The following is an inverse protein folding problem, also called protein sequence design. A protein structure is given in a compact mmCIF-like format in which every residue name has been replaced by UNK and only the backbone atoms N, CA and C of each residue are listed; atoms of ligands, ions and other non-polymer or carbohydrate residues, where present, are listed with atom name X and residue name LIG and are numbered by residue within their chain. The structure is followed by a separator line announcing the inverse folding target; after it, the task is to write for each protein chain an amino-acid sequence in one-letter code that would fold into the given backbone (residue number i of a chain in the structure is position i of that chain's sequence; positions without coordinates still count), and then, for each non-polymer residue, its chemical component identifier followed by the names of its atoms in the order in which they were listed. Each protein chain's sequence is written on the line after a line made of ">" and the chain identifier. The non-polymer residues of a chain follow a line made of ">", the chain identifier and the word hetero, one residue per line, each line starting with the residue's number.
data_IF_748113941681
#
_entry.id   IF_748113941681
#
_cell.length_a   1.000
_cell.length_b   1.000
_cell.length_c   1.000
_cell.angle_alpha   90.00
_cell.angle_beta   90.00
_cell.angle_gamma   90.00
#
_symmetry.space_group_name_H-M   'P 1'
#
loop_
_entity.id
_entity.type
_entity.pdbx_description
1 polymer ?
#
# COMPACT_ATOMS: atom_id res chain seq x y z
N UNK A 1 11.38 6.79 6.70
CA UNK A 1 10.12 5.79 6.72
C UNK A 1 11.11 4.44 5.58
N UNK A 2 10.16 3.38 6.08
CA UNK A 2 11.14 1.97 5.44
C UNK A 2 9.34 1.49 4.55
N UNK A 3 9.49 0.65 4.15
CA UNK A 3 8.43 0.23 2.69
C UNK A 3 7.39 0.06 3.59
N UNK A 4 7.57 -1.09 4.74
CA UNK A 4 6.52 -1.49 5.57
C UNK A 4 5.62 -0.48 6.60
N UNK A 5 6.42 0.72 6.98
CA UNK A 5 5.65 1.83 7.58
C UNK A 5 5.05 2.61 6.48
N UNK A 6 5.52 2.54 5.24
CA UNK A 6 4.81 3.45 4.23
C UNK A 6 3.12 2.71 4.01
N UNK A 7 3.35 1.39 3.85
CA UNK A 7 1.76 0.56 3.87
C UNK A 7 1.24 0.73 4.72
N UNK A 8 1.64 0.88 6.50
CA UNK A 8 0.80 1.32 7.20
C UNK A 8 0.32 2.13 7.26
N UNK A 9 0.92 3.23 7.00
CA UNK A 9 0.33 4.41 6.38
C UNK A 9 -0.74 4.83 5.72
N UNK A 10 -0.33 4.23 4.14
CA UNK A 10 -1.62 4.19 3.04
C UNK A 10 -2.98 3.41 3.66
N UNK A 11 -2.76 2.33 4.71
CA UNK A 11 -4.00 1.73 5.25
C UNK A 11 -4.42 2.55 6.46
N UNK A 12 -3.70 3.48 7.27
CA UNK A 12 -4.44 4.28 8.12
C UNK A 12 -5.14 5.31 7.39
N UNK A 13 -4.76 6.01 6.40
CA UNK A 13 -4.90 6.72 5.75
C UNK A 13 -6.38 6.20 4.94
N UNK A 14 -6.18 5.32 4.32
CA UNK A 14 -7.32 4.80 3.91
C UNK A 14 -8.72 4.29 4.03
N UNK A 15 -8.36 3.70 5.70
CA UNK A 15 -9.36 3.41 6.46
C UNK A 15 -10.46 4.96 6.93
N UNK A 16 -9.04 5.85 7.71
CA UNK A 16 -10.02 7.04 7.80
C UNK A 16 -10.58 7.64 6.50
N UNK A 17 -10.28 7.95 5.21
CA UNK A 17 -11.14 7.96 4.21
C UNK A 17 -12.03 7.21 3.97
N UNK A 18 -11.99 5.65 4.24
CA UNK A 18 -13.38 4.59 4.31
C UNK A 18 -14.47 5.42 4.90
N UNK A 19 -13.74 5.89 6.40
CA UNK A 19 -15.14 6.40 7.39
C UNK A 19 -15.23 7.57 7.33
N UNK A 20 -14.55 8.65 7.32
CA UNK A 20 -14.86 9.91 7.23
C UNK A 20 -15.29 10.69 5.80
N UNK A 21 -14.90 10.10 4.81
CA UNK A 21 -14.97 10.41 3.70
C UNK A 21 -13.67 11.02 2.50
N UNK A 22 -13.44 11.21 1.68
CA UNK A 22 -12.23 11.58 0.83
C UNK A 22 -11.82 12.86 1.46
N UNK A 23 -9.89 12.82 2.01
CA UNK A 23 -9.52 14.04 2.23
C UNK A 23 -9.00 14.78 1.02
N UNK A 24 -9.19 16.32 1.15
CA UNK A 24 -8.82 17.33 0.37
C UNK A 24 -7.55 17.14 0.20
N UNK A 25 -6.80 16.88 -1.08
CA UNK A 25 -5.95 16.87 -1.44
C UNK A 25 -5.16 16.99 -2.56
N UNK A 26 -5.33 18.59 -3.41
CA UNK A 26 -5.10 19.00 -4.71
C UNK A 26 -3.57 19.67 -4.52
N UNK A 27 -3.33 20.06 -3.14
CA UNK A 27 -1.93 20.70 -3.06
C UNK A 27 -1.24 19.54 -3.36
N UNK A 28 -1.49 18.31 -2.53
CA UNK A 28 -0.44 17.39 -2.40
C UNK A 28 -0.53 16.24 -3.99
N UNK A 29 -1.62 16.63 -4.41
CA UNK A 29 -1.85 15.17 -5.76
C UNK A 29 -0.70 15.62 -6.72
N UNK A 30 -0.11 16.57 -7.15
CA UNK A 30 1.16 17.08 -7.90
C UNK A 30 2.37 16.87 -7.51
N UNK A 31 2.94 16.63 -6.14
CA UNK A 31 4.18 16.18 -5.61
C UNK A 31 3.81 14.84 -5.46
N UNK A 32 2.68 14.43 -4.73
CA UNK A 32 2.70 12.92 -5.40
C UNK A 32 2.77 12.00 -6.44
N UNK A 33 2.52 12.72 -7.69
CA UNK A 33 2.55 12.23 -9.16
C UNK A 33 3.87 11.88 -9.22
N UNK A 34 4.63 12.68 -8.89
CA UNK A 34 6.53 12.84 -9.49
C UNK A 34 7.17 11.42 -8.98
N UNK A 35 6.18 10.84 -8.20
CA UNK A 35 7.23 9.07 -8.38
C UNK A 35 6.82 8.52 -9.34
N UNK A 36 7.82 7.56 -9.35
CA UNK A 36 7.77 6.80 -11.00
C UNK A 36 7.17 5.76 -10.90
N UNK A 37 6.81 4.83 -9.60
CA UNK A 37 5.43 4.06 -9.83
C UNK A 37 3.89 4.12 -9.39
N UNK A 38 3.14 3.46 -9.59
CA UNK A 38 1.73 3.76 -9.01
C UNK A 38 1.39 3.44 -7.35
N UNK A 39 2.24 2.37 -6.82
CA UNK A 39 2.76 2.43 -5.70
C UNK A 39 3.39 3.28 -5.14
N UNK A 40 4.51 3.79 -5.24
CA UNK A 40 5.30 5.08 -5.27
C UNK A 40 4.07 6.42 -4.58
N UNK A 41 3.54 6.37 -5.47
CA UNK A 41 2.97 7.53 -5.83
C UNK A 41 1.75 7.55 -4.92
N UNK A 42 0.72 6.27 -4.53
CA UNK A 42 -0.18 6.21 -4.11
C UNK A 42 0.47 6.28 -2.08
N UNK A 43 1.59 5.67 -1.76
CA UNK A 43 2.78 5.62 -0.59
C UNK A 43 2.72 7.22 -0.26
N UNK A 44 3.46 7.98 -1.43
CA UNK A 44 3.81 9.34 -1.08
C UNK A 44 2.53 10.06 -0.58
N UNK A 45 1.15 10.24 -1.67
CA UNK A 45 0.02 10.55 -1.12
C UNK A 45 -0.39 10.77 0.23
N UNK A 46 -0.05 9.01 0.53
CA UNK A 46 -0.63 9.15 2.16
C UNK A 46 0.24 9.02 3.00
N UNK A 47 1.30 9.34 3.29
CA UNK A 47 2.08 10.18 4.08
C UNK A 47 2.25 11.40 4.28
N UNK A 48 2.06 12.37 3.12
CA UNK A 48 2.26 13.73 2.86
C UNK A 48 0.56 14.48 3.87
N UNK A 49 -0.32 13.24 3.51
CA UNK A 49 -0.98 13.51 4.62
C UNK A 49 -1.96 13.11 5.84
N UNK A 50 -0.92 12.02 5.85
CA UNK A 50 -0.55 11.59 7.12
C UNK A 50 -0.20 12.68 8.23
N UNK A 51 0.88 13.41 7.84
CA UNK A 51 1.84 14.42 9.10
C UNK A 51 0.24 15.62 9.79
N UNK A 52 -0.29 15.82 8.46
CA UNK A 52 -1.38 16.98 8.94
C UNK A 52 -2.83 16.36 10.07
N UNK A 53 -2.77 15.05 9.63
CA UNK A 53 -3.60 14.01 10.28
C UNK A 53 -3.27 13.22 11.66
N UNK A 54 -1.68 13.65 11.96
CA UNK A 54 -0.98 13.33 13.36
C UNK A 54 -0.46 11.66 13.18
N UNK A 55 -0.48 10.87 12.26
CA UNK A 55 -1.13 9.03 11.94
C UNK A 55 1.00 9.48 11.98
N UNK A 56 1.44 10.18 11.43
CA UNK A 56 2.99 10.43 11.71
C UNK A 56 3.55 9.80 12.89
N UNK A 57 3.01 10.75 13.62
CA UNK A 57 3.36 11.13 15.07
C UNK A 57 2.97 9.85 16.18
N UNK A 58 1.44 9.53 15.61
CA UNK A 58 1.16 8.34 16.12
C UNK A 58 2.00 7.17 16.19
N UNK A 59 2.45 6.74 14.51
CA UNK A 59 3.07 5.69 14.36
C UNK A 59 4.35 5.55 15.27
N UNK A 60 5.22 6.87 15.04
CA UNK A 60 5.99 7.07 16.33
C UNK A 60 6.14 6.59 17.64
N UNK A 61 5.17 7.12 17.93
CA UNK A 61 4.73 6.36 19.61
C UNK A 61 4.12 5.00 19.58
N UNK A 62 3.97 4.69 18.76
CA UNK A 62 3.84 2.60 18.65
C UNK A 62 5.05 2.29 18.45
N UNK A 63 6.05 2.62 17.35
CA UNK A 63 7.14 2.32 17.65
C UNK A 63 8.20 2.13 18.37
N UNK A 64 7.82 3.00 19.58
CA UNK A 64 7.94 3.14 21.01
C UNK A 64 7.38 2.21 22.06
N UNK A 65 6.48 2.30 21.66
CA UNK A 65 5.57 1.07 22.59
C UNK A 65 5.81 -0.11 22.21
N UNK A 66 6.13 -0.03 20.58
CA UNK A 66 6.57 -2.06 20.28
C UNK A 66 7.82 -2.09 21.32
N UNK A 67 8.79 -1.43 21.15
CA UNK A 67 10.31 -1.27 21.83
C UNK A 67 9.84 -1.76 23.19
N UNK A 68 9.13 -0.84 23.75
CA UNK A 68 9.00 -1.01 25.41
C UNK A 68 8.72 -2.77 25.94
N UNK A 69 7.33 -3.12 25.16
CA UNK A 69 6.82 -4.40 24.84
C UNK A 69 8.10 -5.55 24.60
N UNK A 70 8.91 -5.36 24.01
CA UNK A 70 10.11 -6.20 23.70
C UNK A 70 10.91 -6.29 24.85
N UNK A 71 10.99 -4.80 25.17
CA UNK A 71 11.82 -5.12 26.30
C UNK A 71 11.20 -5.58 27.79
N UNK A 72 9.97 -5.47 27.86
CA UNK A 72 9.16 -6.11 29.17
C UNK A 72 9.43 -7.49 28.89
N UNK A 73 9.36 -8.00 27.83
CA UNK A 73 8.85 -9.05 27.51
C UNK A 73 10.59 -10.43 27.19
N UNK A 74 11.25 -9.07 27.09
CA UNK A 74 13.02 -10.05 27.44
C UNK A 74 13.12 -10.08 29.41
N UNK A 75 12.89 -9.21 30.05
CA UNK A 75 12.56 -8.94 31.08
C UNK A 75 12.30 -10.00 31.60
N UNK A 76 10.66 -10.21 31.45
CA UNK A 76 10.11 -11.61 32.22
C UNK A 76 11.16 -13.24 31.46
N UNK A 77 11.43 -13.02 30.41
CA UNK A 77 11.93 -14.07 29.89
C UNK A 77 13.40 -14.37 30.70
N UNK A 78 14.14 -13.41 31.17
CA UNK A 78 15.39 -13.64 32.08
C UNK A 78 14.31 -13.61 33.18
N UNK A 79 13.69 -13.20 33.59
CA UNK A 79 13.41 -13.49 35.11
C UNK A 79 13.08 -15.13 35.33
N UNK A 80 11.92 -15.28 34.54
CA UNK A 80 11.44 -16.37 34.55
C UNK A 80 12.74 -17.86 33.77
N UNK A 81 13.66 -17.32 33.03
CA UNK A 81 14.69 -17.86 32.96
C UNK A 81 16.00 -18.33 34.36
N UNK A 82 15.79 -16.84 35.06
CA UNK A 82 16.97 -16.93 35.83
C UNK A 82 16.15 -17.87 37.23
N UNK A 83 14.56 -17.78 37.53
CA UNK A 83 13.88 -18.53 38.78
C UNK A 83 14.16 -20.20 38.16
N UNK A 84 14.24 -20.65 36.19
CA UNK A 84 13.95 -21.73 36.26
C UNK A 84 15.20 -22.74 36.33
N UNK A 85 16.43 -21.39 35.99
CA UNK A 85 17.84 -21.93 36.77
C UNK A 85 18.09 -22.93 38.18
N UNK A 86 17.31 -21.68 39.29
CA UNK A 86 17.25 -21.43 40.34
C UNK A 86 16.77 -22.56 40.70
N UNK A 87 15.14 -23.07 40.13
CA UNK A 87 14.91 -24.09 40.86
C UNK A 87 14.98 -25.31 40.69
N UNK A 88 15.72 -25.75 39.99
CA UNK A 88 16.75 -27.08 39.69
C UNK A 88 17.70 -27.41 40.34
N UNK A 89 17.94 -26.16 41.13
CA UNK A 89 19.24 -26.09 42.32
C UNK A 89 18.36 -26.25 44.05
N UNK A 90 17.08 -25.53 44.08
CA UNK A 90 16.68 -25.79 45.35
C UNK A 90 16.00 -27.08 45.73
N UNK A 91 15.90 -28.29 44.83
CA UNK A 91 15.62 -29.48 45.06
C UNK A 91 16.19 -29.63 46.61
N UNK A 92 15.25 -30.21 47.66
CA UNK A 92 15.79 -30.32 48.84
C UNK A 92 16.60 -32.28 49.18
N UNK A 93 16.85 -32.38 47.99
CA UNK A 93 18.33 -33.85 47.59
C UNK A 93 19.31 -33.62 47.50
N UNK A 94 20.24 -33.22 48.21
CA UNK A 94 21.67 -33.87 47.75
C UNK A 94 22.06 -35.08 47.79
N UNK A 95 22.40 -35.82 46.51
CA UNK A 95 22.42 -35.18 45.03
C UNK A 95 21.64 -34.91 43.96
N UNK A 96 22.20 -33.94 43.66
CA UNK A 96 21.54 -33.34 42.54
C UNK A 96 20.77 -34.28 41.19
N UNK A 97 19.11 -34.17 40.93
CA UNK A 97 19.14 -34.89 40.03
C UNK A 97 19.20 -35.12 38.98
N UNK A 98 19.88 -35.60 37.71
CA UNK A 98 20.76 -35.18 36.46
C UNK A 98 19.14 -35.35 35.59
N UNK A 99 17.99 -36.60 36.22
CA UNK A 99 17.17 -36.22 34.79
C UNK A 99 15.64 -35.22 35.40
N UNK A 100 16.18 -34.60 36.57
CA UNK A 100 15.36 -33.59 37.02
C UNK A 100 15.55 -32.08 36.37
N UNK A 101 16.46 -32.11 36.16
CA UNK A 101 17.81 -31.09 35.69
C UNK A 101 17.24 -31.24 34.09
N UNK A 102 17.15 -32.33 33.45
CA UNK A 102 17.16 -32.48 32.19
C UNK A 102 15.13 -32.32 31.88
N UNK A 103 14.53 -32.80 32.53
CA UNK A 103 12.89 -33.21 32.36
C UNK A 103 12.64 -31.23 32.18
N UNK A 104 12.98 -30.31 33.62
CA UNK A 104 12.65 -28.84 33.49
C UNK A 104 13.18 -28.17 32.56
N UNK A 105 14.64 -28.20 32.00
CA UNK A 105 14.88 -27.25 31.39
C UNK A 105 14.88 -27.84 29.69
N UNK A 106 14.88 -29.09 29.39
CA UNK A 106 14.63 -29.65 28.32
C UNK A 106 13.01 -29.37 27.75
N UNK A 107 12.39 -30.22 29.15
CA UNK A 107 11.34 -31.46 28.75
C UNK A 107 10.09 -29.90 27.54
N UNK A 108 9.82 -29.12 28.76
CA UNK A 108 8.95 -27.75 28.04
C UNK A 108 9.40 -27.08 26.78
N UNK A 109 10.77 -26.90 26.88
CA UNK A 109 11.43 -26.34 25.53
C UNK A 109 11.37 -27.76 24.43
N UNK A 110 11.35 -28.85 24.64
CA UNK A 110 11.22 -29.81 23.63
C UNK A 110 9.68 -29.92 23.31
N UNK A 111 8.69 -29.75 24.24
CA UNK A 111 7.18 -29.46 23.93
C UNK A 111 6.71 -28.43 23.30
N UNK A 112 7.11 -27.33 23.48
CA UNK A 112 6.78 -26.61 22.67
C UNK A 112 7.85 -26.09 21.13
N UNK A 113 8.65 -26.94 21.38
CA UNK A 113 9.83 -26.80 19.87
C UNK A 113 8.63 -27.68 18.78
N UNK A 114 8.45 -28.57 19.16
CA UNK A 114 7.34 -29.66 18.35
C UNK A 114 6.43 -29.30 18.37
N UNK A 115 5.60 -28.42 18.94
CA UNK A 115 4.40 -28.43 19.10
C UNK A 115 4.49 -26.43 17.80
N UNK A 116 5.56 -25.84 17.93
CA UNK A 116 5.65 -24.96 16.94
C UNK A 116 6.12 -25.68 15.33
N UNK A 117 6.71 -26.76 15.38
CA UNK A 117 7.36 -27.53 13.98
C UNK A 117 5.65 -27.96 13.65
N UNK A 118 5.08 -28.73 14.22
CA UNK A 118 3.62 -29.54 14.09
C UNK A 118 2.47 -28.15 13.45
N UNK A 119 2.53 -27.19 14.28
CA UNK A 119 1.63 -25.92 13.75
C UNK A 119 2.20 -24.94 12.27
N UNK A 120 3.70 -24.48 12.28
CA UNK A 120 4.29 -23.97 11.00
C UNK A 120 3.88 -25.02 9.65
N UNK A 121 4.18 -26.52 10.28
CA UNK A 121 3.98 -27.14 8.83
C UNK A 121 2.12 -27.61 8.46
N UNK A 122 1.50 -28.03 9.38
CA UNK A 122 0.23 -28.14 9.50
C UNK A 122 -0.82 -27.03 9.01
N UNK A 123 -0.52 -25.67 9.69
CA UNK A 123 -0.85 -24.53 9.42
C UNK A 123 -0.95 -24.15 8.03
N UNK A 124 -1.88 -24.23 7.22
CA UNK A 124 -2.19 -23.69 5.50
C UNK A 124 -2.19 -22.33 5.92
N UNK A 125 -1.89 -21.09 4.41
CA UNK A 125 -2.15 -20.14 5.00
C UNK A 125 -3.22 -19.36 4.97
N UNK A 126 -4.67 -19.75 5.55
CA UNK A 126 -5.34 -19.46 5.90
C UNK A 126 -6.01 -19.51 7.25
N UNK A 127 -6.02 -18.70 8.41
CA UNK A 127 -7.11 -18.65 9.52
C UNK A 127 -7.15 -19.56 10.39
N UNK A 128 -5.59 -19.45 11.07
CA UNK A 128 -5.63 -20.13 12.21
C UNK A 128 -6.07 -19.37 13.19
N UNK A 129 -5.83 -19.86 14.69
CA UNK A 129 -6.71 -19.68 15.78
C UNK A 129 -6.06 -17.91 16.07
N UNK A 130 -5.08 -17.52 15.59
CA UNK A 130 -4.49 -16.10 15.54
C UNK A 130 -5.60 -15.47 14.96
N UNK A 131 -6.40 -16.12 13.52
CA UNK A 131 -7.34 -14.64 13.05
C UNK A 131 -8.49 -14.74 13.49
N UNK A 132 -9.03 -16.11 14.38
CA UNK A 132 -10.61 -15.79 15.30
C UNK A 132 -9.59 -14.74 16.83
N UNK A 133 -8.51 -15.06 17.14
CA UNK A 133 -8.30 -13.60 18.24
C UNK A 133 -7.88 -12.11 18.01
N UNK A 134 -7.48 -12.31 16.58
CA UNK A 134 -7.58 -11.16 16.06
C UNK A 134 -9.19 -10.41 15.91
N UNK A 135 -9.83 -11.68 15.27
CA UNK A 135 -11.08 -10.84 15.63
C UNK A 135 -11.84 -10.28 16.51
N UNK A 136 -11.51 -11.50 17.58
CA UNK A 136 -12.05 -10.81 18.74
C UNK A 136 -11.67 -9.64 19.34
N UNK A 137 -10.37 -9.49 19.20
CA UNK A 137 -9.95 -8.34 19.95
C UNK A 137 -9.90 -7.45 19.28
N UNK A 138 -10.66 -7.19 17.76
CA UNK A 138 -10.70 -6.21 17.03
C UNK A 138 -12.58 -5.74 17.39
N UNK A 139 -13.10 -7.03 18.31
CA UNK A 139 -14.53 -6.75 18.05
C UNK A 139 -14.97 -5.96 19.90
N UNK A 140 -13.96 -6.05 20.46
CA UNK A 140 -14.42 -5.51 22.03
C UNK A 140 -13.73 -3.85 22.18
N UNK A 141 -12.70 -3.03 20.97
CA UNK A 141 -12.45 -1.84 21.26
C UNK A 141 -12.33 -0.33 20.85
N UNK A 142 -13.18 0.24 21.17
CA UNK A 142 -14.42 1.37 20.53
C UNK A 142 -12.82 2.58 21.02
N UNK A 143 -12.15 3.56 20.44
CA UNK A 143 -11.49 4.68 20.41
C UNK A 143 -10.39 4.86 21.53
N UNK A 144 -9.14 4.26 21.77
CA UNK A 144 -7.88 5.37 22.05
C UNK A 144 -6.97 5.31 21.15
N UNK A 145 -6.26 6.21 20.82
CA UNK A 145 -5.44 6.96 19.18
C UNK A 145 -4.09 6.08 19.36
N UNK A 146 -4.33 4.51 19.71
CA UNK A 146 -3.08 3.50 19.51
C UNK A 146 -3.58 2.44 18.91
N UNK A 147 -5.07 1.94 19.08
CA UNK A 147 -5.59 1.06 18.24
C UNK A 147 -5.67 1.20 17.23
N UNK A 148 -6.15 2.05 16.17
CA UNK A 148 -6.28 2.52 14.64
C UNK A 148 -4.97 2.00 14.20
N UNK A 149 -3.87 2.39 14.57
CA UNK A 149 -2.12 1.93 13.70
C UNK A 149 -1.63 0.55 14.36
N UNK A 150 -2.31 -0.08 15.22
CA UNK A 150 -2.01 -1.58 15.84
C UNK A 150 -2.74 -2.39 14.45
N UNK A 151 -4.02 -1.87 14.48
CA UNK A 151 -4.91 -2.79 13.86
C UNK A 151 -4.54 -2.54 11.89
N UNK A 152 -4.11 -1.37 11.96
CA UNK A 152 -3.32 -1.21 10.34
C UNK A 152 -1.98 -2.30 10.22
N UNK A 153 -1.17 -2.11 10.88
CA UNK A 153 0.42 -2.83 11.31
C UNK A 153 -0.36 -4.31 11.52
N UNK A 154 -1.18 -4.70 11.85
CA UNK A 154 -1.44 -6.64 11.97
C UNK A 154 -2.18 -6.89 10.79
N UNK A 155 -3.18 -5.75 10.44
CA UNK A 155 -4.19 -5.64 9.00
C UNK A 155 -2.79 -6.08 7.35
N UNK A 156 -1.95 -5.37 7.54
CA UNK A 156 -0.97 -5.35 6.42
C UNK A 156 -0.17 -6.08 6.32
N UNK A 157 0.67 -6.94 8.15
CA UNK A 157 1.25 -8.13 7.92
C UNK A 157 0.62 -9.27 7.97
N UNK A 158 -0.48 -9.56 8.37
CA UNK A 158 -1.53 -10.67 7.82
C UNK A 158 -1.70 -10.89 6.11
N UNK A 159 -2.01 -9.85 5.94
CA UNK A 159 -2.74 -9.53 4.36
C UNK A 159 -1.25 -10.07 3.76
N UNK A 160 0.28 -9.87 3.90
CA UNK A 160 1.25 -10.29 3.43
C UNK A 160 2.04 -11.44 4.15
N UNK A 161 1.46 -12.23 4.79
CA UNK A 161 1.52 -13.30 5.36
C UNK A 161 3.42 -12.81 6.43
N UNK A 162 3.26 -11.66 6.53
CA UNK A 162 4.50 -11.76 7.66
C UNK A 162 4.30 -12.09 9.20
N UNK A 163 2.88 -12.00 9.57
CA UNK A 163 2.63 -12.48 10.75
C UNK A 163 2.84 -13.73 11.96
N UNK A 164 2.89 -14.74 10.87
CA UNK A 164 3.43 -16.09 10.89
C UNK A 164 5.14 -16.03 11.00
N UNK A 165 5.56 -15.66 10.23
CA UNK A 165 7.30 -15.63 10.83
C UNK A 165 7.79 -14.57 11.35
N UNK A 166 7.23 -13.19 11.64
CA UNK A 166 7.55 -12.44 12.78
C UNK A 166 6.80 -12.83 14.55
N UNK A 167 5.88 -13.70 14.46
CA UNK A 167 5.70 -14.65 15.57
C UNK A 167 6.18 -15.43 15.77
N UNK A 168 7.05 -16.48 15.34
CA UNK A 168 7.77 -17.39 15.23
C UNK A 168 8.99 -17.07 15.41
N UNK A 169 9.84 -15.47 15.21
CA UNK A 169 11.01 -15.02 15.76
C UNK A 169 10.86 -14.35 16.88
N UNK A 170 9.92 -13.90 17.57
CA UNK A 170 9.55 -13.30 18.92
C UNK A 170 9.22 -14.70 19.94
N UNK A 171 8.68 -15.60 19.71
CA UNK A 171 9.02 -17.02 20.50
C UNK A 171 10.49 -17.72 20.56
N UNK A 172 10.86 -17.70 19.75
CA UNK A 172 11.94 -18.77 19.50
C UNK A 172 13.03 -17.64 20.06
N UNK A 173 13.01 -16.11 20.12
CA UNK A 173 13.52 -15.40 20.77
C UNK A 173 13.50 -15.66 22.32
N UNK A 174 12.32 -15.41 22.88
CA UNK A 174 11.96 -15.11 23.55
C UNK A 174 12.23 -16.83 24.73
N UNK A 175 11.76 -18.00 24.35
CA UNK A 175 12.59 -19.70 24.89
C UNK A 175 13.79 -19.25 24.53
N UNK A 176 14.71 -18.74 23.60
CA UNK A 176 16.58 -19.00 23.53
C UNK A 176 16.96 -17.96 24.99
N UNK A 177 16.41 -16.85 24.93
CA UNK A 177 16.89 -15.73 26.47
C UNK A 177 16.26 -16.35 27.37
N UNK A 178 15.42 -16.95 27.60
CA UNK A 178 14.94 -17.55 28.48
C UNK A 178 15.46 -18.36 29.04
N UNK A 179 16.03 -19.93 28.20
CA UNK A 179 16.98 -20.90 28.79
C UNK A 179 18.53 -20.53 28.47
N UNK A 180 18.70 -19.67 27.91
CA UNK A 180 20.36 -19.06 27.57
C UNK A 180 20.09 -18.50 29.59
N UNK A 181 19.49 -17.70 29.82
CA UNK A 181 19.46 -17.44 31.46
C UNK A 181 19.41 -18.47 32.33
N UNK A 182 18.38 -19.40 32.32
CA UNK A 182 18.55 -20.50 32.82
C UNK A 182 19.99 -21.25 32.87
N UNK A 183 20.87 -21.34 31.69
CA UNK A 183 21.85 -21.94 31.77
C UNK A 183 23.23 -21.69 31.94
N UNK A 184 23.37 -19.93 32.07
CA UNK A 184 23.79 -19.11 32.71
C UNK A 184 23.87 -18.98 33.97
N UNK A 185 22.71 -19.28 34.85
CA UNK A 185 22.24 -19.68 36.17
C UNK A 185 22.91 -20.91 36.23
N UNK A 186 22.63 -22.13 35.50
CA UNK A 186 23.73 -22.96 36.12
C UNK A 186 25.24 -23.33 36.68
N UNK A 187 25.54 -22.37 34.70
CA UNK A 187 27.22 -22.35 34.99
C UNK A 187 27.67 -21.63 35.69
N UNK A 188 27.39 -20.71 36.18
CA UNK A 188 27.99 -19.42 37.29
C UNK A 188 27.50 -20.58 38.43
N UNK A 189 26.41 -21.25 39.18
CA UNK A 189 26.26 -22.21 40.21
C UNK A 189 27.50 -23.21 40.18
N UNK A 190 27.97 -23.67 39.55
CA UNK A 190 28.46 -25.35 38.96
C UNK A 190 29.71 -24.05 38.81
N UNK A 191 29.78 -23.24 38.50
CA UNK A 191 31.09 -22.57 39.02
C UNK A 191 32.04 -22.10 40.34
N UNK A 192 31.22 -21.84 41.11
CA UNK A 192 31.23 -21.06 42.38
C UNK A 192 31.20 -21.94 43.33
N UNK A 193 30.16 -22.95 43.23
CA UNK A 193 29.54 -23.82 44.50
C UNK A 193 30.14 -25.54 43.84
N UNK A 194 30.28 -26.52 44.97
CA UNK A 194 30.30 -27.74 44.74
C UNK A 194 28.84 -28.49 44.51
N UNK A 195 28.41 -29.24 43.45
CA UNK A 195 27.41 -30.03 43.45
C UNK A 195 28.16 -31.39 43.04
N UNK A 196 27.13 -32.27 44.13
CA UNK A 196 27.04 -33.92 43.46
C UNK A 196 25.60 -34.12 42.65
N UNK A 197 25.68 -35.01 41.86
CA UNK A 197 25.16 -35.57 40.78
C UNK A 197 24.49 -36.92 40.91
N UNK A 198 23.32 -36.91 40.81
CA UNK A 198 22.78 -38.81 40.62
C UNK A 198 21.62 -38.48 39.15
N UNK A 199 21.41 -39.99 38.48
CA UNK A 199 20.56 -39.87 37.88
C UNK A 199 19.27 -40.85 38.92
N UNK A 200 19.17 -39.54 39.74
CA UNK A 200 17.88 -40.04 40.85
C UNK A 200 16.48 -40.92 40.32
N UNK A 201 16.39 -42.30 40.19
CA UNK A 201 15.34 -43.04 39.77
C UNK A 201 14.63 -44.33 40.23
N UNK A 202 13.78 -44.67 40.45
CA UNK A 202 13.32 -45.89 40.84
C UNK A 202 13.18 -47.05 39.90
N UNK A 203 12.64 -46.44 38.68
CA UNK A 203 12.03 -47.17 37.45
C UNK A 203 13.09 -47.61 36.21
N UNK A 204 14.02 -46.70 36.37
CA UNK A 204 14.64 -46.72 35.33
C UNK A 204 16.21 -47.89 35.79
N UNK A 205 16.37 -49.59 35.36
CA UNK A 205 17.85 -49.88 35.55
C UNK A 205 18.95 -49.42 35.00
N UNK A 206 20.28 -50.02 35.69
CA UNK A 206 21.57 -49.47 35.22
C UNK A 206 21.87 -49.89 33.53
N UNK A 207 21.58 -50.64 33.23
CA UNK A 207 21.50 -50.72 31.92
C UNK A 207 20.93 -49.26 30.86
N UNK A 208 19.71 -49.28 30.96
CA UNK A 208 18.35 -48.08 30.89
C UNK A 208 19.53 -46.43 30.59
N UNK A 209 19.77 -46.63 32.04
CA UNK A 209 20.87 -45.09 32.37
C UNK A 209 21.98 -44.79 31.25
N UNK A 210 22.49 -46.20 31.28
CA UNK A 210 23.77 -45.95 30.28
C UNK A 210 24.02 -46.18 28.82
N UNK A 211 21.96 -46.65 28.20
CA UNK A 211 21.86 -46.52 26.92
C UNK A 211 21.11 -44.80 26.89
N UNK A 212 20.45 -44.34 27.98
CA UNK A 212 19.90 -42.79 27.73
C UNK A 212 21.21 -41.80 27.95
N UNK A 213 21.99 -41.98 28.75
CA UNK A 213 23.49 -41.39 28.94
C UNK A 213 23.94 -41.13 27.53
N UNK A 214 24.76 -42.15 26.67
CA UNK A 214 24.88 -42.89 25.70
C UNK A 214 24.38 -41.60 24.50
N UNK A 215 23.10 -42.23 24.17
CA UNK A 215 21.80 -41.96 23.37
C UNK A 215 22.07 -39.85 23.44
N UNK A 216 21.82 -39.29 24.47
CA UNK A 216 21.91 -37.71 24.99
C UNK A 216 23.39 -37.19 24.59
N UNK A 217 24.29 -38.34 25.26
CA UNK A 217 25.98 -37.54 24.85
C UNK A 217 26.30 -38.23 23.45
N UNK A 218 25.52 -38.04 23.09
CA UNK A 218 26.46 -39.10 21.30
C UNK A 218 26.61 -37.36 20.96
N UNK A 219 25.46 -36.47 20.71
CA UNK A 219 26.03 -35.20 20.21
C UNK A 219 27.17 -34.54 20.30
N UNK A 220 27.09 -33.88 21.88
CA UNK A 220 28.09 -33.23 22.75
C UNK A 220 29.68 -33.97 22.52
N UNK A 221 29.60 -35.51 22.39
CA UNK A 221 30.78 -36.37 21.84
C UNK A 221 31.40 -35.67 20.49
N UNK A 222 30.49 -35.05 19.72
CA UNK A 222 31.20 -35.13 18.34
C UNK A 222 32.14 -33.74 18.77
N UNK A 223 31.96 -32.91 19.98
CA UNK A 223 32.25 -32.09 19.92
C UNK A 223 33.53 -31.60 21.47
N UNK A 224 33.92 -33.06 21.46
CA UNK A 224 35.14 -33.15 22.75
C UNK A 224 34.26 -33.62 24.27
N UNK A 225 33.43 -33.46 24.53
CA UNK A 225 32.65 -33.53 25.59
C UNK A 225 32.52 -34.90 25.96
N UNK A 226 32.97 -35.60 26.92
CA UNK A 226 33.00 -36.66 27.53
C UNK A 226 31.46 -37.01 28.17
N UNK A 227 31.36 -38.04 27.58
CA UNK A 227 29.86 -38.83 28.34
C UNK A 227 30.26 -39.48 29.53
N UNK A 228 29.37 -39.35 30.68
CA UNK A 228 29.96 -39.64 32.16
C UNK A 228 29.40 -41.25 32.22
N UNK A 229 30.99 -41.93 32.59
CA UNK A 229 30.62 -43.25 32.93
C UNK A 229 29.41 -43.76 34.01
N UNK A 230 28.75 -45.04 33.68
CA UNK A 230 27.53 -44.76 34.99
C UNK A 230 28.08 -44.94 35.90
N UNK A 231 29.16 -45.78 36.50
CA UNK A 231 29.34 -44.98 37.42
C UNK A 231 29.49 -44.16 38.17
N UNK A 232 29.66 -42.54 37.36
CA UNK A 232 29.45 -41.04 37.97
C UNK A 232 28.17 -40.92 38.18
N UNK A 233 27.00 -41.67 37.16
CA UNK A 233 26.07 -41.29 37.34
C UNK A 233 25.01 -42.21 38.23
N UNK A 234 25.52 -42.85 38.98
CA UNK A 234 24.87 -43.72 39.98
C UNK A 234 24.99 -43.10 41.65
N UNK A 235 26.20 -42.41 41.64
CA UNK A 235 27.00 -42.48 42.73
C UNK A 235 28.08 -41.42 42.83
N UNK A 236 28.09 -40.11 42.78
CA UNK A 236 29.50 -38.92 42.98
C UNK A 236 29.63 -38.14 43.96
N UNK A 237 30.65 -39.13 44.53
CA UNK A 237 31.37 -38.30 45.76
C UNK A 237 32.86 -37.59 45.83
N UNK A 238 33.06 -37.40 44.28
CA UNK A 238 34.11 -36.80 44.04
C UNK A 238 34.67 -35.73 43.29
N UNK A 239 35.18 -35.09 43.50
CA UNK A 239 35.28 -33.64 42.69
C UNK A 239 35.67 -33.60 41.12
N UNK A 240 36.53 -34.69 41.03
CA UNK A 240 36.93 -34.77 39.25
C UNK A 240 35.28 -35.72 38.56
N UNK A 241 34.97 -36.59 39.24
CA UNK A 241 33.39 -36.67 38.52
C UNK A 241 32.73 -35.79 38.65
N UNK A 242 32.02 -35.02 39.31
CA UNK A 242 31.54 -34.03 39.40
C UNK A 242 31.94 -33.07 38.23
N UNK A 243 32.85 -32.79 38.17
CA UNK A 243 33.15 -31.94 37.01
C UNK A 243 33.07 -32.42 35.71
N UNK A 244 33.28 -33.27 35.46
CA UNK A 244 32.80 -34.08 34.22
C UNK A 244 31.22 -34.13 33.82
N UNK A 245 30.26 -34.73 35.02
CA UNK A 245 28.87 -34.55 34.56
C UNK A 245 28.01 -32.93 34.78
N UNK A 246 28.65 -32.00 35.40
CA UNK A 246 28.80 -30.68 35.23
C UNK A 246 28.46 -30.48 33.89
N UNK A 247 29.81 -30.81 33.21
CA UNK A 247 30.33 -30.30 31.75
C UNK A 247 29.66 -31.01 30.68
N UNK A 248 28.91 -32.10 30.93
CA UNK A 248 27.84 -32.91 30.57
C UNK A 248 26.77 -32.21 30.08
N UNK A 249 26.01 -31.95 31.31
CA UNK A 249 25.00 -31.47 31.63
C UNK A 249 25.04 -30.10 30.68
N UNK A 250 25.92 -29.37 30.85
CA UNK A 250 25.66 -28.12 30.11
C UNK A 250 25.67 -28.09 28.83
N UNK A 251 26.61 -28.88 28.41
CA UNK A 251 26.48 -29.02 26.92
C UNK A 251 25.56 -30.22 26.40
N UNK A 252 25.01 -30.83 27.09
CA UNK A 252 23.43 -31.58 26.49
C UNK A 252 22.38 -29.80 26.26
N UNK A 253 22.50 -29.72 27.81
CA UNK A 253 21.56 -28.03 27.44
C UNK A 253 21.42 -27.11 26.24
N UNK A 254 23.12 -27.22 25.94
CA UNK A 254 23.18 -26.10 24.99
C UNK A 254 22.91 -26.88 23.58
N UNK A 255 23.02 -28.18 23.16
CA UNK A 255 23.32 -28.45 22.02
C UNK A 255 21.79 -29.49 21.74
N UNK A 256 20.85 -29.42 22.72
CA UNK A 256 19.48 -30.14 22.51
C UNK A 256 18.22 -28.91 23.07
N UNK A 257 19.07 -27.91 23.74
CA UNK A 257 18.22 -26.60 24.03
C UNK A 257 18.62 -25.19 23.04
N UNK A 258 19.66 -25.00 23.56
CA UNK A 258 19.94 -23.42 23.20
C UNK A 258 20.03 -23.57 21.45
N UNK A 259 20.95 -24.25 21.09
CA UNK A 259 21.53 -24.41 19.98
C UNK A 259 19.90 -24.45 18.63
N UNK A 260 19.16 -25.31 19.29
CA UNK A 260 18.08 -25.55 18.36
C UNK A 260 17.30 -24.42 18.35
N UNK A 261 17.02 -24.16 19.23
CA UNK A 261 16.06 -22.91 19.76
C UNK A 261 16.73 -21.44 18.59
N UNK A 262 18.17 -21.36 19.12
CA UNK A 262 19.27 -20.02 18.08
C UNK A 262 19.26 -20.59 16.58
N UNK A 263 19.19 -21.69 15.72
CA UNK A 263 19.11 -22.27 14.94
C UNK A 263 17.79 -21.82 14.13
N UNK A 264 16.38 -22.31 15.03
CA UNK A 264 15.09 -21.67 14.73
C UNK A 264 14.70 -20.47 14.77
N UNK A 265 15.58 -19.58 15.94
CA UNK A 265 15.17 -18.18 15.63
C UNK A 265 15.97 -17.68 14.17
N UNK A 266 17.42 -18.07 14.07
CA UNK A 266 17.90 -17.62 12.69
C UNK A 266 17.24 -18.05 11.53
N UNK A 267 16.28 -19.07 10.89
CA UNK A 267 15.78 -19.44 9.98
C UNK A 267 14.78 -19.11 10.08
N UNK A 268 13.47 -18.45 11.18
CA UNK A 268 12.73 -16.98 11.32
C UNK A 268 12.76 -16.35 11.02
N UNK A 269 13.55 -15.65 11.15
CA UNK A 269 14.12 -14.33 11.00
C UNK A 269 14.89 -14.22 9.49
N UNK A 270 15.22 -15.25 9.00
CA UNK A 270 15.80 -15.49 7.41
C UNK A 270 14.03 -14.77 6.60
N UNK A 271 13.76 -16.16 6.81
CA UNK A 271 11.90 -16.32 6.54
C UNK A 271 11.11 -14.96 6.70
N UNK A 272 11.40 -14.25 7.63
CA UNK A 272 10.88 -12.79 7.69
C UNK A 272 10.98 -12.17 7.03
N UNK A 273 12.63 -11.86 6.86
CA UNK A 273 13.38 -10.89 6.02
C UNK A 273 13.01 -10.82 4.01
N UNK A 274 12.90 -12.53 3.92
CA UNK A 274 12.55 -13.18 2.78
C UNK A 274 10.81 -12.68 1.98
N UNK A 275 10.06 -12.69 2.95
CA UNK A 275 8.77 -12.66 3.32
C UNK A 275 8.54 -10.73 3.18
N UNK A 276 9.10 -10.14 3.98
CA UNK A 276 9.84 -8.69 3.51
C UNK A 276 10.16 -8.01 2.58
N UNK A 277 10.46 -8.89 1.90
CA UNK A 277 11.19 -8.60 -0.14
C UNK A 277 10.20 -9.04 -0.63
N UNK A 278 8.89 -9.55 -0.67
CA UNK A 278 7.85 -9.39 -1.19
C UNK A 278 6.77 -8.68 -1.16
N UNK A 279 7.00 -8.11 -0.44
CA UNK A 279 5.80 -6.01 0.24
C UNK A 279 5.74 -6.05 -1.36
N UNK A 280 4.58 -6.10 -2.06
CA UNK A 280 3.90 -5.33 -2.54
C UNK A 280 2.46 -4.62 -2.45
N UNK A 281 2.12 -3.19 -2.92
CA UNK A 281 0.94 -2.52 -2.41
C UNK A 281 -0.04 -3.63 -3.37
N UNK A 282 -1.08 -4.33 -2.77
CA UNK A 282 -2.25 -4.01 -3.59
C UNK A 282 -3.27 -3.25 -4.18
N UNK A 283 -2.90 -2.62 -5.09
CA UNK A 283 -3.37 -1.21 -5.88
C UNK A 283 -5.38 -1.60 -6.40
N UNK A 284 -5.67 -2.78 -6.06
CA UNK A 284 -6.96 -2.90 -6.40
C UNK A 284 -7.95 -2.79 -5.39
N UNK A 285 -7.55 -2.43 -3.94
CA UNK A 285 -8.25 -2.60 -3.14
C UNK A 285 -9.26 -1.28 -3.56
N UNK A 286 -10.40 -2.00 -2.54
CA UNK A 286 -11.20 -0.31 -2.17
C UNK A 286 -10.51 0.79 -1.49
N UNK A 287 -11.09 2.52 -2.12
CA UNK A 287 -10.59 3.19 -1.86
C UNK A 287 -8.67 3.74 -2.23
N UNK A 288 -8.22 2.63 -2.97
CA UNK A 288 -7.03 2.90 -3.58
C UNK A 288 -6.98 2.88 -5.08
N UNK A 289 -8.06 1.72 -5.54
CA UNK A 289 -8.29 1.70 -6.95
C UNK A 289 -9.13 3.07 -7.50
N UNK A 290 -9.95 3.54 -6.82
CA UNK A 290 -10.66 4.98 -7.23
C UNK A 290 -9.33 6.12 -7.07
N UNK A 291 -8.18 6.06 -6.29
CA UNK A 291 -7.38 7.03 -5.83
C UNK A 291 -6.25 7.11 -7.39
N UNK A 292 -6.29 6.02 -7.84
CA UNK A 292 -5.35 5.94 -9.10
C UNK A 292 -5.24 6.50 -10.23
N UNK A 293 -6.51 6.60 -10.53
CA UNK A 293 -6.92 7.25 -11.86
C UNK A 293 -6.60 9.05 -11.62
N UNK A 294 -6.89 9.71 -10.16
CA UNK A 294 -6.16 11.20 -10.05
C UNK A 294 -4.41 11.12 -10.01
N UNK A 295 -4.12 9.67 -9.23
CA UNK A 295 -2.34 9.88 -9.55
C UNK A 295 -1.99 9.32 -10.48
N UNK A 296 -2.48 8.90 -11.51
CA UNK A 296 -2.27 9.10 -12.94
C UNK A 296 -1.30 10.36 -13.63
N UNK A 297 -0.59 10.71 -13.70
CA UNK A 297 0.09 12.07 -13.79
C UNK A 297 -0.65 11.98 -15.62
N UNK A 298 -1.35 13.11 -15.56
CA UNK A 298 -1.41 13.44 -17.13
C UNK A 298 -0.10 13.73 -17.83
N UNK A 299 0.07 12.38 -18.72
CA UNK A 299 1.15 12.24 -19.58
C UNK A 299 1.11 13.23 -20.10
N UNK A 300 2.34 13.93 -19.92
CA UNK A 300 3.32 14.84 -20.38
C UNK A 300 4.19 14.11 -21.72
N UNK A 301 4.23 12.93 -22.11
CA UNK A 301 4.61 12.52 -23.00
C UNK A 301 3.08 11.94 -24.03
N UNK A 302 2.74 13.32 -24.56
CA UNK A 302 2.38 12.95 -25.99
C UNK A 302 3.54 12.47 -26.32
N UNK A 303 4.18 11.24 -26.68
CA UNK A 303 4.83 10.83 -27.60
C UNK A 303 4.12 10.61 -28.66
N UNK A 304 4.30 11.37 -29.32
CA UNK A 304 3.20 11.16 -31.01
C UNK A 304 3.83 9.94 -31.18
N UNK A 305 3.29 9.13 -31.06
CA UNK A 305 3.74 7.46 -31.78
C UNK A 305 2.78 7.02 -33.03
N UNK A 306 2.53 8.23 -33.70
CA UNK A 306 1.97 8.49 -34.92
C UNK A 306 2.49 9.56 -35.58
N UNK A 307 3.50 9.93 -36.21
CA UNK A 307 3.97 11.12 -37.21
C UNK A 307 3.19 10.44 -38.14
N UNK A 308 1.75 10.57 -37.80
CA UNK A 308 0.50 10.54 -39.50
C UNK A 308 1.47 11.44 -40.00
N UNK A 309 2.08 9.98 -40.84
CA UNK A 309 2.81 10.08 -42.39
C UNK A 309 1.99 10.29 -43.54
N UNK A 310 0.75 10.41 -43.16
CA UNK A 310 -0.21 11.09 -44.50
C UNK A 310 -0.31 12.61 -44.12
N UNK A 311 0.63 13.05 -45.93
CA UNK A 311 0.24 14.29 -45.53
C UNK A 311 -1.16 14.69 -45.50
N UNK A 312 -1.21 15.96 -44.54
CA UNK A 312 -2.64 16.67 -44.24
C UNK A 312 -3.17 16.84 -45.51
N UNK A 313 -4.41 16.81 -45.23
CA UNK A 313 -5.69 17.48 -46.25
C UNK A 313 -5.68 18.51 -45.40
N UNK A 314 -5.11 19.74 -45.97
CA UNK A 314 -5.00 21.05 -45.79
C UNK A 314 -6.74 21.45 -45.27
N UNK A 315 -6.98 21.32 -43.67
CA UNK A 315 -8.21 22.28 -43.46
C UNK A 315 -8.45 23.77 -44.31
N UNK A 316 -8.79 23.55 -45.20
CA UNK A 316 -9.58 24.51 -45.95
C UNK A 316 -11.11 25.05 -45.14
N UNK A 317 -11.47 26.45 -45.20
CA UNK A 317 -12.63 27.10 -45.27
C UNK A 317 -13.85 26.65 -46.62
N UNK A 318 -14.78 25.78 -45.99
CA UNK A 318 -15.61 25.27 -46.85
C UNK A 318 -16.69 26.88 -47.53
N UNK A 319 -16.57 26.94 -48.78
CA UNK A 319 -17.41 27.37 -49.23
C UNK A 319 -18.81 27.60 -49.17
N UNK A 320 -19.91 28.68 -49.26
CA UNK A 320 -21.45 28.31 -48.90
C UNK A 320 -21.57 27.69 -49.85
N UNK A 321 -22.22 26.77 -50.08
CA UNK A 321 -23.13 26.20 -51.46
C UNK A 321 -24.50 26.56 -51.69
N UNK A 322 -25.21 27.00 -50.65
CA UNK A 322 -26.56 27.11 -49.92
C UNK A 322 -26.66 28.28 -48.58
N UNK A 323 -27.48 29.42 -49.15
CA UNK A 323 -28.23 30.47 -48.01
C UNK A 323 -29.59 30.43 -48.70
N UNK A 324 -30.29 30.13 -46.98
CA UNK A 324 -31.61 30.32 -47.09
C UNK A 324 -31.76 31.34 -45.93
N UNK A 325 -32.99 31.56 -45.14
CA UNK A 325 -33.28 32.54 -44.37
C UNK A 325 -33.00 31.74 -42.78
N UNK A 326 -33.41 32.85 -41.78
CA UNK A 326 -33.13 32.77 -40.73
C UNK A 326 -31.62 32.28 -40.03
N UNK A 327 -31.83 32.46 -38.48
CA UNK A 327 -30.56 31.73 -37.83
C UNK A 327 -30.96 30.93 -36.59
N UNK A 328 -29.63 30.25 -36.78
CA UNK A 328 -29.57 28.78 -35.75
C UNK A 328 -28.66 28.87 -34.66
N UNK A 329 -29.08 28.78 -33.50
CA UNK A 329 -27.79 28.63 -32.83
C UNK A 329 -27.50 27.21 -31.75
N UNK A 330 -26.44 26.75 -31.33
CA UNK A 330 -26.42 25.22 -30.98
C UNK A 330 -25.08 25.58 -29.88
N UNK A 331 -24.87 24.85 -28.96
CA UNK A 331 -23.94 24.53 -27.81
C UNK A 331 -22.87 23.33 -28.36
N UNK A 332 -22.05 23.32 -28.68
CA UNK A 332 -21.10 22.24 -29.09
C UNK A 332 -20.42 21.46 -28.34
N UNK A 333 -20.55 20.02 -28.26
CA UNK A 333 -19.89 19.06 -27.16
C UNK A 333 -20.83 19.19 -25.64
N UNK A 334 -20.72 20.65 -24.80
CA UNK A 334 -20.94 20.90 -23.65
C UNK A 334 -21.38 22.29 -23.40
N UNK A 335 -22.75 22.46 -22.67
CA UNK A 335 -23.29 23.46 -22.34
C UNK A 335 -22.88 24.04 -21.16
N UNK A 336 -21.95 24.99 -20.92
CA UNK A 336 -21.94 25.65 -19.94
C UNK A 336 -22.81 26.26 -19.05
N UNK A 337 -23.68 26.81 -19.41
CA UNK A 337 -24.90 27.67 -19.00
C UNK A 337 -26.17 27.70 -19.99
N UNK A 338 -27.36 26.51 -19.22
CA UNK A 338 -28.06 26.05 -20.44
C UNK A 338 -29.23 27.10 -20.44
N UNK A 339 -29.74 28.53 -19.39
CA UNK A 339 -29.69 29.50 -19.41
C UNK A 339 -29.90 30.85 -20.54
N UNK A 340 -29.15 30.38 -21.14
CA UNK A 340 -28.17 31.81 -21.66
C UNK A 340 -28.99 32.70 -23.07
N UNK A 341 -30.48 31.45 -23.23
CA UNK A 341 -30.61 31.39 -25.05
C UNK A 341 -32.39 32.13 -24.68
N UNK A 342 -32.84 32.01 -23.46
CA UNK A 342 -34.35 32.40 -22.94
C UNK A 342 -34.57 33.14 -23.06
N UNK A 343 -33.55 34.38 -22.82
CA UNK A 343 -33.41 35.94 -22.96
C UNK A 343 -33.04 36.36 -24.29
N UNK A 344 -32.49 35.97 -25.04
CA UNK A 344 -31.81 36.53 -26.67
C UNK A 344 -32.83 35.65 -27.29
N UNK A 345 -33.76 35.06 -27.30
CA UNK A 345 -35.01 34.72 -28.40
C UNK A 345 -34.29 34.03 -29.65
N UNK A 346 -33.19 33.40 -29.45
CA UNK A 346 -32.61 32.75 -30.78
C UNK A 346 -33.10 31.70 -31.20
N UNK A 347 -33.22 31.17 -32.11
CA UNK A 347 -33.82 29.28 -32.50
C UNK A 347 -32.43 28.83 -32.30
N UNK A 348 -32.56 27.79 -30.62
CA UNK A 348 -31.54 27.23 -30.58
C UNK A 348 -31.57 25.60 -30.46
N UNK A 349 -31.11 24.96 -31.29
CA UNK A 349 -30.60 23.33 -31.20
C UNK A 349 -30.32 22.42 -30.55
N UNK A 350 -29.99 23.46 -29.35
CA UNK A 350 -29.92 22.77 -28.01
C UNK A 350 -28.31 22.51 -27.81
N UNK A 351 -27.56 21.58 -27.05
CA UNK A 351 -26.40 20.83 -27.34
C UNK A 351 -26.38 20.00 -28.44
N UNK A 352 -24.89 19.74 -29.07
CA UNK A 352 -24.60 18.80 -30.17
C UNK A 352 -23.97 18.26 -29.61
N UNK A 353 -23.74 16.84 -28.63
CA UNK A 353 -22.58 16.37 -27.74
C UNK A 353 -22.10 14.69 -28.68
N UNK A 354 -23.36 14.48 -29.25
CA UNK A 354 -23.12 13.04 -29.90
C UNK A 354 -22.53 12.87 -31.63
N UNK A 355 -22.05 12.06 -32.29
CA UNK A 355 -22.22 11.91 -33.95
C UNK A 355 -23.45 11.73 -34.11
N UNK A 356 -24.29 11.20 -33.57
CA UNK A 356 -25.82 11.23 -34.19
C UNK A 356 -26.31 12.58 -34.04
N UNK A 357 -26.77 13.64 -32.66
CA UNK A 357 -26.86 14.79 -32.82
C UNK A 357 -26.22 15.75 -34.17
N UNK A 358 -24.52 15.83 -34.12
CA UNK A 358 -24.13 15.83 -35.51
C UNK A 358 -24.70 15.81 -36.82
N UNK A 359 -25.32 14.35 -36.67
CA UNK A 359 -25.93 13.98 -38.17
C UNK A 359 -27.13 14.80 -38.03
N UNK A 360 -28.12 14.20 -37.25
CA UNK A 360 -29.30 15.16 -37.35
C UNK A 360 -29.41 16.42 -37.23
N UNK A 361 -28.76 17.32 -37.15
CA UNK A 361 -28.46 18.89 -37.41
C UNK A 361 -28.12 19.37 -38.50
N UNK A 362 -26.84 17.95 -39.23
CA UNK A 362 -26.26 18.46 -40.32
C UNK A 362 -27.65 18.03 -41.64
N UNK A 363 -28.56 16.80 -41.35
CA UNK A 363 -29.89 16.88 -42.25
C UNK A 363 -31.00 17.74 -41.96
N UNK A 364 -31.43 18.49 -40.74
CA UNK A 364 -32.18 19.50 -40.15
C UNK A 364 -31.71 20.66 -41.35
N UNK A 365 -30.82 21.26 -41.50
CA UNK A 365 -30.01 22.24 -42.04
C UNK A 365 -29.77 22.06 -43.60
N UNK A 366 -29.54 20.69 -43.95
CA UNK A 366 -29.52 20.39 -45.50
C UNK A 366 -31.02 20.51 -45.73
N UNK A 367 -31.72 20.26 -45.03
CA UNK A 367 -33.42 21.00 -45.71
C UNK A 367 -33.87 22.36 -45.35
N UNK A 368 -33.29 22.99 -44.48
CA UNK A 368 -33.64 24.19 -44.21
C UNK A 368 -32.45 25.24 -43.91
N UNK A 369 -31.25 25.65 -45.27
CA UNK A 369 -30.34 26.00 -44.88
C UNK A 369 -30.35 27.62 -44.27
N UNK A 370 -29.95 27.61 -43.09
CA UNK A 370 -30.00 29.33 -42.34
C UNK A 370 -29.29 30.16 -43.46
N UNK A 371 -29.53 31.33 -42.90
CA UNK A 371 -28.89 32.57 -43.03
C UNK A 371 -27.77 32.44 -42.20
N UNK A 372 -27.13 32.27 -41.01
CA UNK A 372 -26.34 32.73 -40.02
C UNK A 372 -26.24 31.18 -39.31
N UNK A 373 -25.34 31.04 -39.00
CA UNK A 373 -25.26 29.74 -37.66
C UNK A 373 -24.50 30.45 -36.42
N UNK A 374 -24.71 30.53 -35.37
CA UNK A 374 -23.56 30.97 -34.01
C UNK A 374 -23.17 29.74 -32.91
N UNK A 375 -22.32 29.19 -33.37
CA UNK A 375 -21.65 28.19 -32.77
C UNK A 375 -21.00 28.73 -31.49
N UNK A 376 -21.70 28.27 -30.20
CA UNK A 376 -20.95 28.24 -28.42
C UNK A 376 -20.21 27.26 -28.68
N UNK A 377 -19.05 27.61 -28.07
CA UNK A 377 -17.73 26.59 -27.86
C UNK A 377 -17.34 26.84 -26.40
N UNK A 378 -17.41 25.65 -25.72
CA UNK A 378 -16.92 25.97 -23.72
C UNK A 378 -14.89 25.54 -24.62
N UNK A 379 -14.78 26.90 -24.13
CA UNK A 379 -13.37 26.68 -23.99
C UNK A 379 -12.14 25.97 -23.15
N UNK A 380 -13.19 25.73 -22.25
CA UNK A 380 -12.31 24.27 -21.33
C UNK A 380 -11.79 22.84 -22.04
N UNK A 381 -12.40 22.48 -22.97
CA UNK A 381 -12.16 21.47 -23.81
C UNK A 381 -11.49 21.62 -24.94
N UNK A 382 -10.63 21.40 -25.56
CA UNK A 382 -9.36 21.21 -26.64
C UNK A 382 -10.28 21.31 -27.69
N UNK A 383 -9.90 21.36 -29.35
CA UNK A 383 -10.60 21.87 -30.20
C UNK A 383 -10.16 20.50 -30.85
N UNK A 384 -10.85 19.37 -31.46
CA UNK A 384 -10.56 18.20 -32.12
C UNK A 384 -10.54 18.13 -33.48
N UNK A 385 -10.43 17.53 -34.10
CA UNK A 385 -10.54 17.32 -35.56
C UNK A 385 -11.87 16.85 -36.20
N UNK A 386 -12.41 16.36 -35.17
CA UNK A 386 -13.86 15.83 -35.94
C UNK A 386 -14.35 16.94 -35.72
N UNK A 387 -14.34 17.60 -34.24
CA UNK A 387 -15.34 19.22 -34.61
C UNK A 387 -15.18 20.47 -35.34
N UNK A 388 -13.85 20.53 -35.91
CA UNK A 388 -13.32 21.34 -37.05
C UNK A 388 -13.74 20.69 -38.18
N UNK A 389 -13.97 19.35 -38.71
CA UNK A 389 -15.19 18.97 -39.56
C UNK A 389 -15.89 19.32 -39.66
N UNK A 390 -16.34 19.56 -38.60
CA UNK A 390 -18.48 19.32 -38.67
C UNK A 390 -18.48 20.46 -38.62
N UNK A 391 -17.84 21.45 -38.17
CA UNK A 391 -17.54 23.61 -38.38
C UNK A 391 -17.65 23.40 -39.92
N UNK A 392 -16.33 22.70 -40.68
CA UNK A 392 -16.37 22.85 -42.38
C UNK A 392 -17.67 22.55 -42.83
N UNK A 393 -18.19 21.36 -42.28
CA UNK A 393 -19.22 20.82 -43.32
C UNK A 393 -20.90 21.49 -43.16
N UNK A 394 -20.83 22.50 -42.07
CA UNK A 394 -21.58 23.44 -41.75
C UNK A 394 -21.74 24.74 -42.37
N UNK A 395 -20.02 25.04 -42.60
CA UNK A 395 -19.89 26.03 -43.72
C UNK A 395 -20.20 25.88 -45.06
N UNK A 396 -20.18 24.76 -45.76
CA UNK A 396 -21.02 24.83 -46.96
C UNK A 396 -22.48 24.93 -46.68
N UNK A 397 -23.06 24.84 -46.03
CA UNK A 397 -24.56 24.29 -46.04
C UNK A 397 -24.78 25.73 -44.86
N UNK A 398 -24.59 26.52 -45.12
CA UNK A 398 -25.33 28.35 -44.22
C UNK A 398 -24.68 29.48 -44.46
N UNK A 399 -25.07 30.52 -45.28
CA UNK A 399 -24.84 31.68 -44.98
C UNK A 399 -23.63 32.45 -44.55
N UNK A 400 -23.60 32.57 -43.37
CA UNK A 400 -22.50 32.67 -42.56
C UNK A 400 -22.52 31.72 -41.57
N UNK A 401 -20.94 31.31 -41.07
CA UNK A 401 -20.43 30.47 -39.65
C UNK A 401 -20.50 31.82 -38.71
N UNK A 402 -20.38 31.73 -37.35
CA UNK A 402 -19.62 32.38 -36.46
C UNK A 402 -19.11 30.91 -35.12
N UNK A 403 -18.16 31.78 -34.20
CA UNK A 403 -18.16 30.65 -32.99
C UNK A 403 -18.40 31.61 -32.05
N UNK A 404 -18.68 31.54 -30.54
CA UNK A 404 -18.76 32.42 -29.50
C UNK A 404 -17.96 30.93 -28.78
N UNK A 405 -17.01 31.76 -28.09
CA UNK A 405 -16.15 31.20 -27.13
C UNK A 405 -16.96 31.31 -26.05
N UNK A 406 -17.00 30.34 -24.63
CA UNK A 406 -17.89 30.58 -23.33
C UNK A 406 -16.57 29.94 -22.82
N UNK A 407 -16.70 30.72 -21.50
CA UNK A 407 -15.93 29.80 -20.11
C UNK A 407 -14.70 30.25 -19.90
N UNK A 408 -14.39 31.20 -20.55
CA UNK A 408 -12.73 31.40 -20.12
C UNK A 408 -11.47 30.74 -19.96
N UNK A 409 -11.54 29.48 -21.01
CA UNK A 409 -10.80 28.17 -20.73
C UNK A 409 -9.28 28.18 -21.16
N UNK A 410 -8.93 27.14 -21.01
CA UNK A 410 -6.91 27.18 -21.34
C UNK A 410 -6.98 26.88 -22.66
N UNK A 411 -8.20 26.59 -23.54
CA UNK A 411 -7.82 26.95 -25.02
C UNK A 411 -8.33 27.31 -26.00
N UNK A 412 -8.74 28.73 -25.05
CA UNK A 412 -9.48 30.15 -26.35
C UNK A 412 -8.14 30.55 -27.08
N UNK A 413 -6.85 30.18 -27.28
CA UNK A 413 -5.74 30.98 -28.16
C UNK A 413 -6.28 29.56 -29.21
N UNK A 414 -5.93 28.27 -28.72
CA UNK A 414 -5.81 27.09 -29.96
C UNK A 414 -7.48 27.46 -30.32
N UNK A 415 -8.58 27.69 -29.85
CA UNK A 415 -10.05 27.56 -30.62
C UNK A 415 -9.90 28.71 -31.34
N UNK A 416 -9.23 29.71 -31.13
CA UNK A 416 -9.23 31.08 -32.24
C UNK A 416 -8.48 30.93 -33.75
N UNK A 417 -6.91 29.87 -33.14
CA UNK A 417 -6.24 30.24 -34.43
C UNK A 417 -6.99 28.72 -34.69
N UNK A 418 -7.39 27.65 -34.43
CA UNK A 418 -8.23 26.43 -35.33
C UNK A 418 -9.84 27.35 -36.03
N UNK A 419 -9.96 28.02 -36.03
CA UNK A 419 -11.31 28.68 -36.02
C UNK A 419 -10.66 29.72 -37.92
N UNK A 420 -9.71 30.29 -37.15
CA UNK A 420 -8.84 30.96 -38.59
C UNK A 420 -8.32 30.13 -39.66
N UNK A 421 -8.03 29.32 -39.29
CA UNK A 421 -7.48 28.22 -40.28
C UNK A 421 -8.75 27.84 -41.16
N UNK A 422 -10.33 28.20 -40.88
CA UNK A 422 -11.17 27.67 -41.47
C UNK A 422 -12.06 29.05 -42.00
N UNK A 423 -11.82 29.88 -41.59
CA UNK A 423 -11.88 31.15 -42.39
C UNK A 423 -13.71 31.49 -41.28
N UNK A 424 -13.92 30.97 -39.59
CA UNK A 424 -15.06 31.09 -38.86
C UNK A 424 -14.65 32.34 -37.98
N UNK A 425 -15.23 33.37 -38.00
CA UNK A 425 -15.15 34.61 -37.14
C UNK A 425 -15.50 34.31 -35.58
N UNK A 426 -14.95 34.34 -34.68
CA UNK A 426 -14.62 34.19 -33.27
C UNK A 426 -15.45 35.89 -31.90
N UNK A 427 -15.93 35.52 -31.46
CA UNK A 427 -16.76 36.51 -30.57
C UNK A 427 -16.04 35.53 -29.09
N UNK A 428 -15.61 36.78 -28.41
CA UNK A 428 -15.28 36.24 -26.41
C UNK A 428 -16.88 36.89 -25.93
N UNK A 429 -17.41 38.21 -26.34
CA UNK A 429 -18.49 38.75 -25.28
C UNK A 429 -19.85 38.28 -26.36
N UNK A 430 -20.52 37.83 -25.55
CA UNK A 430 -22.08 37.68 -25.14
C UNK A 430 -22.87 38.46 -26.34
N UNK A 431 -22.89 39.54 -25.89
CA UNK A 431 -23.73 40.89 -26.55
C UNK A 431 -23.12 41.03 -28.43
N UNK A 432 -22.44 40.93 -28.82
CA UNK A 432 -21.42 40.73 -29.73
C UNK A 432 -22.02 39.78 -30.78
N UNK A 433 -22.28 38.65 -30.00
CA UNK A 433 -22.17 37.25 -31.02
C UNK A 433 -23.45 37.40 -30.82
N UNK A 434 -24.52 37.94 -30.00
CA UNK A 434 -25.82 37.71 -30.13
C UNK A 434 -26.52 38.90 -31.05
N UNK A 435 -26.14 39.73 -31.46
CA UNK A 435 -26.15 41.20 -32.10
C UNK A 435 -25.75 40.93 -33.62
N UNK A 436 -24.79 39.76 -34.20
CA UNK A 436 -24.06 39.33 -35.11
C UNK A 436 -25.45 38.35 -35.41
N UNK A 437 -25.74 37.16 -34.33
CA UNK A 437 -26.51 36.38 -35.00
C UNK A 437 -27.90 36.90 -35.68
N UNK A 438 -28.46 37.62 -34.87
CA UNK A 438 -29.78 39.07 -35.10
C UNK A 438 -29.90 39.40 -36.49
N UNK A 439 -29.04 39.96 -37.15
CA UNK A 439 -28.97 40.90 -38.15
C UNK A 439 -28.33 42.00 -38.16
N UNK A 440 -27.74 42.15 -36.97
CA UNK A 440 -27.21 43.76 -36.77
C UNK A 440 -25.68 43.69 -36.95
N UNK A 441 -25.02 43.91 -37.89
CA UNK A 441 -23.63 43.92 -37.77
C UNK A 441 -23.68 45.51 -38.64
N UNK A 442 -22.88 46.42 -37.23
CA UNK A 442 -22.25 47.56 -38.14
C UNK A 442 -20.72 46.92 -38.53
N UNK A 443 -20.50 46.88 -39.96
CA UNK A 443 -19.90 46.69 -41.06
C UNK A 443 -19.92 46.38 -42.57
N UNK A 444 -20.36 47.89 -42.52
CA UNK A 444 -20.28 48.85 -44.27
C UNK A 444 -19.99 49.90 -44.49
N UNK A 445 -18.80 50.55 -43.40
CA UNK A 445 -18.24 51.52 -43.04
C UNK A 445 -16.85 51.80 -43.35
N UNK A 446 -15.70 50.60 -43.95
CA UNK A 446 -14.61 50.68 -43.73
C UNK A 446 -14.03 50.38 -45.17
N UNK A 447 -15.41 49.85 -46.05
CA UNK A 447 -14.48 49.05 -47.71
C UNK A 447 -15.08 50.08 -48.30
N UNK A 448 -15.11 51.61 -48.31
CA UNK A 448 -15.95 52.18 -49.28
C UNK A 448 -15.09 53.32 -48.75
N UNK A 449 -13.80 53.52 -47.87
CA UNK A 449 -12.89 55.04 -47.83
C UNK A 449 -11.44 54.88 -48.27
N UNK A 450 -10.79 54.10 -48.96
CA UNK A 450 -9.75 53.33 -49.95
C UNK A 450 -10.08 53.80 -51.31
N UNK A 451 -10.98 53.65 -51.79
CA UNK A 451 -11.33 53.54 -53.48
C UNK A 451 -11.79 54.74 -54.14
N UNK A 452 -11.53 56.05 -53.43
CA UNK A 452 -11.41 57.52 -53.82
C UNK A 452 -10.57 58.36 -53.55
N UNK A 453 -9.00 57.34 -53.79
CA UNK A 453 -7.56 58.03 -53.72
C UNK A 453 -6.70 57.86 -55.10
N UNK A 454 -7.23 57.82 -56.09
CA UNK A 454 -6.29 57.88 -57.17
C UNK A 454 -7.08 59.02 -58.29
#
# INVERSE_FOLDING_TARGET
>A
MNKFEGFVVTELVRKYELHNGPVVDQHILAQAREAETAEKRVVSRAVLLAEPLGFIQGLKDWLTVRLLMFFSLAIIAAIAGWGLGRSVLVSSSEPLSIAWIFMILLGLHGITFLLWLVLTVVSGNGGGLGGKLLELVTSLQRNKFGIPIFMAVTQVAARHGLMKPAMSVVTHCFWLLLLAVAMLTLYTQFLFNEYSFRWATTVLSDVEIRGISEMIGWLPAQFGFSVPELEHLLSNNNFTSNAIVSKWILAVLFFYGVLPRLLAAVICYIWFLCAKRKLQLDLTQPGISHLLNRLTPVSTSAQVVDADTHKASSLQAGVPVRTGNGEVVFSLEHELEPDWNHLLWLNSAGVVASSDDRKMLLQQIQNKPPARILVRINSKLSPDRGSLRFLQSLQERCGCLSAWLVGQGSYDEHWSEALAEIDVSVFSLAEEAVRWAQGDTLSNREKNKHKDKQ
#
